data_IF_464250271297
#
_entry.id   IF_464250271297
#
_cell.length_a   1.000
_cell.length_b   1.000
_cell.length_c   1.000
_cell.angle_alpha   90.00
_cell.angle_beta   90.00
_cell.angle_gamma   90.00
#
_symmetry.space_group_name_H-M   'P 1'
#
loop_
_entity.id
_entity.type
_entity.pdbx_description
1 polymer ?
#
# COMPACT_ATOMS: atom_id res chain seq x y z
N UNK A 1 4.00 36.83 66.75
CA UNK A 1 3.71 35.60 66.77
C UNK A 1 2.41 35.98 66.01
N UNK A 2 2.33 35.16 64.69
CA UNK A 2 1.27 34.77 64.04
C UNK A 2 1.26 34.38 62.52
N UNK A 3 1.92 33.27 62.12
CA UNK A 3 1.60 33.14 60.54
C UNK A 3 0.53 32.68 60.36
N UNK A 4 0.24 32.66 59.17
CA UNK A 4 -0.92 31.43 58.27
C UNK A 4 -1.54 32.13 57.05
N UNK A 5 -1.92 31.60 55.72
CA UNK A 5 -0.69 30.32 55.76
C UNK A 5 -0.49 30.57 53.44
N UNK A 6 0.02 30.26 52.97
CA UNK A 6 0.46 30.20 51.34
C UNK A 6 -0.57 29.31 50.83
N UNK A 7 -1.38 29.31 51.44
CA UNK A 7 -2.50 28.09 50.90
C UNK A 7 -3.34 28.84 50.00
N UNK A 8 -4.08 29.99 49.98
CA UNK A 8 -5.05 30.00 49.31
C UNK A 8 -4.49 30.40 47.96
N UNK A 9 -3.28 30.98 47.44
CA UNK A 9 -2.95 31.23 46.13
C UNK A 9 -3.09 30.07 45.34
N UNK A 10 -2.78 28.83 45.81
CA UNK A 10 -2.62 27.58 44.70
C UNK A 10 -3.85 26.73 44.50
N UNK A 11 -4.60 26.92 45.30
CA UNK A 11 -6.14 26.87 44.93
C UNK A 11 -7.05 27.12 43.86
N UNK A 12 -6.57 28.39 43.82
CA UNK A 12 -7.31 29.48 42.56
C UNK A 12 -6.73 29.26 41.53
N UNK A 13 -5.60 28.88 40.71
CA UNK A 13 -4.90 28.36 39.78
C UNK A 13 -5.25 26.70 39.50
N UNK A 14 -5.82 26.12 40.21
CA UNK A 14 -5.59 24.80 39.21
C UNK A 14 -7.08 24.38 38.80
N UNK A 15 -8.26 25.40 39.63
CA UNK A 15 -9.66 25.36 39.01
C UNK A 15 -9.88 25.66 37.52
N UNK A 16 -8.98 26.51 37.06
CA UNK A 16 -8.62 27.19 35.54
C UNK A 16 -8.69 26.01 34.27
N UNK A 17 -7.26 25.17 35.30
CA UNK A 17 -7.20 23.97 34.13
C UNK A 17 -7.80 22.55 34.09
N UNK A 18 -8.86 22.77 34.32
CA UNK A 18 -9.66 21.35 34.17
C UNK A 18 -11.02 21.53 33.80
N UNK A 19 -11.70 22.82 33.09
CA UNK A 19 -12.43 23.04 32.47
C UNK A 19 -12.87 22.76 31.08
N UNK A 20 -13.59 20.98 30.84
CA UNK A 20 -13.50 20.51 29.62
C UNK A 20 -14.12 21.63 28.80
N UNK A 21 -13.70 22.71 28.11
CA UNK A 21 -14.75 22.74 27.02
C UNK A 21 -15.43 22.45 26.06
N UNK A 22 -16.49 21.98 25.95
CA UNK A 22 -16.86 21.03 24.98
C UNK A 22 -17.02 22.02 23.83
N UNK A 23 -16.18 21.61 22.69
CA UNK A 23 -16.18 22.11 21.27
C UNK A 23 -17.39 21.70 20.81
N UNK A 24 -18.83 22.64 20.81
CA UNK A 24 -19.84 22.62 20.73
C UNK A 24 -19.70 23.34 18.84
N UNK A 25 -19.46 22.69 18.28
CA UNK A 25 -19.23 23.05 16.93
C UNK A 25 -20.78 23.53 16.13
N UNK A 26 -21.16 24.38 16.83
CA UNK A 26 -22.16 25.56 16.08
C UNK A 26 -22.12 25.73 14.46
N UNK A 27 -23.08 25.00 13.98
CA UNK A 27 -23.19 24.89 12.22
C UNK A 27 -24.31 26.46 12.42
N UNK A 28 -23.94 27.58 11.66
CA UNK A 28 -24.58 28.16 11.23
C UNK A 28 -26.15 28.12 10.42
N UNK A 29 -26.85 28.00 10.43
CA UNK A 29 -28.25 27.88 10.08
C UNK A 29 -28.59 25.93 9.29
N UNK A 30 -29.69 25.91 9.00
CA UNK A 30 -29.96 24.48 8.07
C UNK A 30 -30.30 25.30 6.79
N UNK A 31 -29.77 24.90 5.75
CA UNK A 31 -30.02 25.45 4.27
C UNK A 31 -31.71 25.04 4.02
N UNK A 32 -32.22 25.74 3.80
CA UNK A 32 -34.29 25.89 3.51
C UNK A 32 -33.30 25.97 1.20
N UNK A 33 -33.09 24.51 1.09
CA UNK A 33 -33.15 24.53 -0.57
C UNK A 33 -34.30 25.13 -1.56
N UNK A 34 -33.87 26.53 -2.08
CA UNK A 34 -34.95 26.34 -2.71
C UNK A 34 -34.30 25.82 -4.34
N UNK A 35 -35.81 25.34 -4.81
CA UNK A 35 -35.89 24.40 -5.70
C UNK A 35 -34.63 24.46 -6.94
N UNK A 36 -33.96 25.27 -7.27
CA UNK A 36 -32.80 25.11 -8.48
C UNK A 36 -31.83 24.62 -8.91
N UNK A 37 -31.65 23.59 -7.61
CA UNK A 37 -30.78 22.57 -7.61
C UNK A 37 -30.42 21.56 -8.36
N UNK A 38 -31.47 21.12 -8.54
CA UNK A 38 -31.75 19.92 -9.62
C UNK A 38 -31.08 20.26 -11.43
N UNK A 39 -30.14 20.97 -11.43
CA UNK A 39 -30.07 21.27 -12.84
C UNK A 39 -28.45 20.58 -13.00
N UNK A 40 -27.93 20.30 -12.25
CA UNK A 40 -26.32 19.44 -12.02
C UNK A 40 -26.22 18.37 -11.51
N UNK A 41 -26.19 17.23 -11.77
CA UNK A 41 -26.20 16.30 -10.89
C UNK A 41 -24.96 16.16 -10.70
N UNK A 42 -24.61 16.16 -8.94
CA UNK A 42 -23.58 16.14 -8.20
C UNK A 42 -22.64 14.99 -8.86
N UNK A 43 -21.54 15.38 -9.58
CA UNK A 43 -20.14 14.59 -9.70
C UNK A 43 -20.29 13.76 -8.34
N UNK A 44 -20.57 12.59 -8.50
CA UNK A 44 -20.38 11.30 -8.09
C UNK A 44 -18.91 10.52 -7.73
N UNK A 45 -17.62 11.33 -8.38
CA UNK A 45 -16.30 11.12 -8.70
C UNK A 45 -15.37 11.57 -7.30
N UNK A 46 -15.67 10.62 -6.74
CA UNK A 46 -13.82 11.24 -5.41
C UNK A 46 -13.12 10.35 -5.57
N UNK A 47 -12.74 10.07 -7.23
CA UNK A 47 -10.98 9.21 -7.27
C UNK A 47 -10.08 10.31 -7.16
N UNK A 48 -10.64 11.48 -6.46
CA UNK A 48 -9.06 12.17 -6.46
C UNK A 48 -8.79 13.18 -7.50
N UNK A 49 -10.07 13.53 -8.37
CA UNK A 49 -8.70 14.62 -8.99
C UNK A 49 -8.78 16.06 -8.70
N UNK A 50 -7.14 16.28 -8.38
CA UNK A 50 -6.90 17.60 -7.86
C UNK A 50 -5.70 18.00 -8.89
N UNK A 51 -6.13 19.27 -8.84
CA UNK A 51 -4.91 20.06 -9.59
C UNK A 51 -4.09 20.34 -8.60
N UNK A 52 -4.08 19.92 -7.20
CA UNK A 52 -3.21 20.57 -6.13
C UNK A 52 -2.25 19.16 -6.00
N UNK A 53 -2.49 17.96 -6.54
CA UNK A 53 -1.80 17.04 -6.42
C UNK A 53 -0.20 17.18 -7.66
N UNK A 54 0.78 17.69 -7.16
CA UNK A 54 1.54 17.96 -7.71
C UNK A 54 2.86 16.37 -8.07
N UNK A 55 2.19 15.62 -8.38
CA UNK A 55 3.44 14.44 -8.69
C UNK A 55 4.56 14.72 -9.89
N UNK A 56 5.72 14.77 -9.31
CA UNK A 56 7.05 15.19 -9.86
C UNK A 56 8.29 14.11 -10.13
N UNK A 57 9.21 13.88 -11.30
CA UNK A 57 10.23 13.58 -11.30
C UNK A 57 11.44 14.15 -10.44
N UNK A 58 12.31 13.51 -10.09
CA UNK A 58 13.20 13.93 -9.10
C UNK A 58 14.56 13.58 -9.72
N UNK A 59 14.35 13.26 -10.98
CA UNK A 59 16.32 13.03 -11.20
C UNK A 59 17.06 11.86 -10.70
N UNK A 60 15.85 10.65 -9.87
CA UNK A 60 16.23 9.61 -9.45
C UNK A 60 16.33 8.39 -10.28
N UNK A 61 16.43 7.08 -10.47
CA UNK A 61 16.62 6.05 -11.25
C UNK A 61 14.82 5.19 -11.35
N UNK A 62 14.59 4.89 -12.01
CA UNK A 62 13.56 3.81 -12.51
C UNK A 62 13.62 2.34 -12.73
N UNK A 63 12.95 1.84 -12.61
CA UNK A 63 13.37 0.26 -12.94
C UNK A 63 12.79 0.00 -14.58
N UNK A 64 13.18 0.42 -15.68
CA UNK A 64 13.10 0.10 -16.88
C UNK A 64 14.07 -0.46 -17.54
N UNK A 65 14.98 -1.65 -16.55
CA UNK A 65 15.02 -2.97 -16.98
C UNK A 65 13.99 -4.05 -16.69
N UNK A 66 14.03 -5.13 -17.06
CA UNK A 66 13.04 -6.71 -17.03
C UNK A 66 12.80 -6.96 -15.48
N UNK A 67 12.05 -6.69 -14.83
CA UNK A 67 11.91 -6.50 -13.20
C UNK A 67 11.95 -8.04 -13.13
N UNK A 68 12.56 -8.17 -11.65
CA UNK A 68 12.17 -9.74 -11.32
C UNK A 68 12.35 -9.93 -10.07
N UNK A 69 11.14 -10.19 -9.19
CA UNK A 69 11.08 -9.97 -8.11
C UNK A 69 11.39 -11.33 -7.51
N UNK A 70 12.20 -11.09 -6.31
CA UNK A 70 12.77 -12.53 -5.57
C UNK A 70 12.36 -12.30 -4.14
N UNK A 71 10.83 -13.58 -3.65
CA UNK A 71 10.24 -13.52 -2.44
C UNK A 71 10.95 -13.95 -1.50
N UNK A 72 11.03 -13.36 -0.15
CA UNK A 72 11.97 -13.67 1.18
C UNK A 72 10.28 -13.99 1.96
N UNK A 73 10.35 -15.34 1.90
CA UNK A 73 9.35 -16.11 2.65
C UNK A 73 9.75 -16.02 4.07
N UNK A 74 9.10 -14.80 5.07
CA UNK A 74 9.98 -14.88 6.41
C UNK A 74 8.60 -15.47 7.36
N UNK A 75 8.81 -16.42 8.09
CA UNK A 75 8.43 -17.42 9.20
C UNK A 75 7.70 -17.97 8.17
N UNK A 76 6.41 -18.80 8.79
CA UNK A 76 5.52 -20.48 8.19
C UNK A 76 4.80 -19.43 7.69
N UNK A 77 4.73 -19.99 5.94
CA UNK A 77 3.96 -20.30 4.94
C UNK A 77 3.26 -21.27 4.98
N UNK A 78 1.69 -21.21 4.31
CA UNK A 78 1.48 -22.41 3.60
C UNK A 78 1.71 -22.21 2.15
N UNK A 79 1.84 -23.63 1.88
CA UNK A 79 1.59 -23.59 0.17
C UNK A 79 0.86 -22.95 -0.61
N UNK A 80 -0.53 -23.09 -0.31
CA UNK A 80 -1.44 -22.51 -0.83
C UNK A 80 -1.35 -20.74 -0.83
N UNK A 81 -1.19 -20.04 0.25
CA UNK A 81 -0.71 -18.76 0.09
C UNK A 81 0.43 -18.50 -0.47
N UNK A 82 1.53 -18.76 -0.64
CA UNK A 82 2.46 -18.48 -1.88
C UNK A 82 2.09 -18.59 -3.07
N UNK A 83 0.93 -19.55 -3.66
CA UNK A 83 0.50 -19.65 -4.50
C UNK A 83 -0.33 -18.47 -5.06
N UNK A 84 -0.53 -18.13 -3.99
CA UNK A 84 -1.74 -16.70 -4.60
C UNK A 84 -0.91 -15.45 -4.94
N UNK A 85 0.50 -15.43 -3.99
CA UNK A 85 1.27 -14.20 -4.40
C UNK A 85 2.33 -14.86 -5.64
N UNK A 86 2.60 -15.59 -5.93
CA UNK A 86 3.34 -16.51 -7.24
C UNK A 86 1.99 -15.89 -8.52
N UNK A 87 1.75 -16.31 -8.22
CA UNK A 87 0.34 -15.99 -9.52
C UNK A 87 0.26 -14.54 -9.48
N UNK A 88 0.20 -13.86 -8.33
CA UNK A 88 -0.45 -12.51 -8.50
C UNK A 88 0.38 -11.43 -9.42
N UNK A 89 1.96 -12.08 -8.98
CA UNK A 89 3.46 -11.74 -9.56
C UNK A 89 3.31 -11.87 -10.86
N UNK A 90 3.77 -13.26 -11.07
CA UNK A 90 2.94 -13.61 -13.18
C UNK A 90 2.18 -12.92 -13.76
N UNK A 91 0.90 -12.57 -12.63
CA UNK A 91 -0.08 -11.95 -13.86
C UNK A 91 0.18 -10.25 -14.34
N UNK A 92 1.18 -9.60 -13.37
CA UNK A 92 1.92 -8.04 -13.81
C UNK A 92 2.01 -7.86 -15.17
N UNK A 93 2.68 -9.19 -16.12
CA UNK A 93 3.79 -9.37 -17.07
C UNK A 93 2.71 -9.94 -18.13
N UNK A 94 1.33 -10.52 -17.92
CA UNK A 94 0.48 -11.58 -18.35
C UNK A 94 0.10 -10.93 -19.63
N UNK A 95 -0.01 -11.94 -20.99
CA UNK A 95 -0.64 -11.48 -22.00
C UNK A 95 -1.55 -12.46 -22.08
N UNK A 96 -2.50 -11.48 -22.71
CA UNK A 96 -4.14 -12.22 -23.14
C UNK A 96 -4.69 -12.92 -21.71
N UNK A 97 -4.65 -12.45 -20.30
CA UNK A 97 -5.84 -12.05 -18.83
C UNK A 97 -7.02 -11.31 -19.73
N UNK A 98 -7.97 -12.08 -18.90
CA UNK A 98 -9.09 -11.46 -19.24
C UNK A 98 -9.26 -9.96 -19.13
N UNK A 99 -9.55 -9.20 -19.57
CA UNK A 99 -9.89 -7.57 -19.55
C UNK A 99 -11.08 -7.75 -18.16
N UNK A 100 -11.30 -7.14 -17.07
CA UNK A 100 -10.00 -6.07 -16.49
C UNK A 100 -8.62 -6.71 -15.97
N UNK A 101 -7.69 -6.45 -16.38
CA UNK A 101 -6.31 -7.46 -15.71
C UNK A 101 -5.67 -7.21 -14.88
N UNK A 102 -4.95 -8.07 -14.60
CA UNK A 102 -3.46 -6.90 -13.54
C UNK A 102 -2.03 -6.63 -14.48
N UNK A 103 -2.24 -6.91 -15.77
CA UNK A 103 -1.48 -6.39 -16.77
C UNK A 103 -1.99 -5.48 -17.13
N UNK A 104 -3.15 -4.94 -17.30
CA UNK A 104 -3.76 -3.72 -17.75
C UNK A 104 -4.01 -2.72 -16.77
N UNK A 105 -3.69 -3.15 -14.91
CA UNK A 105 -3.61 -2.41 -14.03
C UNK A 105 -2.18 -1.63 -13.88
N UNK A 106 -1.48 -2.77 -14.47
CA UNK A 106 0.23 -2.13 -14.58
C UNK A 106 0.58 -1.14 -15.77
N UNK A 107 -0.02 -1.09 -16.78
CA UNK A 107 -0.31 -0.02 -17.42
C UNK A 107 -0.17 1.28 -17.26
N UNK A 108 -0.33 1.44 -15.99
CA UNK A 108 -0.44 2.99 -14.94
C UNK A 108 0.99 3.58 -15.03
N UNK A 109 1.48 2.21 -14.48
CA UNK A 109 3.19 1.73 -13.75
C UNK A 109 3.88 2.60 -14.85
N UNK A 110 3.57 1.84 -16.31
CA UNK A 110 4.50 1.98 -17.55
C UNK A 110 4.49 3.67 -18.18
N UNK A 111 3.64 4.25 -17.74
CA UNK A 111 3.62 5.90 -17.60
C UNK A 111 5.05 6.52 -17.32
N UNK A 112 5.53 5.68 -15.93
CA UNK A 112 6.32 6.65 -15.84
C UNK A 112 7.88 6.37 -16.49
N UNK A 113 8.48 7.55 -16.38
CA UNK A 113 9.78 7.51 -16.98
C UNK A 113 11.12 8.03 -16.39
N UNK A 114 12.08 7.67 -16.64
CA UNK A 114 13.36 8.24 -15.93
C UNK A 114 13.97 9.32 -17.14
N UNK A 115 15.35 10.11 -16.64
CA UNK A 115 15.41 11.28 -17.47
C UNK A 115 15.63 11.07 -18.82
N UNK A 116 15.73 9.95 -19.11
CA UNK A 116 15.89 9.05 -20.55
C UNK A 116 14.76 9.54 -21.34
N UNK A 117 13.30 9.65 -20.45
CA UNK A 117 12.49 9.03 -20.98
C UNK A 117 11.80 7.48 -21.07
N UNK A 118 12.73 6.76 -20.88
CA UNK A 118 12.36 5.38 -20.78
C UNK A 118 11.60 5.28 -19.47
N UNK A 119 10.56 4.29 -20.07
CA UNK A 119 9.55 3.92 -19.41
C UNK A 119 9.79 2.90 -18.52
N UNK A 120 8.87 2.77 -16.95
CA UNK A 120 9.02 1.42 -16.30
C UNK A 120 8.43 0.41 -17.16
N UNK A 121 9.91 -0.85 -16.62
CA UNK A 121 9.20 -2.35 -17.61
C UNK A 121 7.89 -2.52 -18.09
N UNK A 122 7.84 -3.15 -18.79
CA UNK A 122 6.02 -3.79 -19.09
C UNK A 122 6.91 -5.62 -18.10
N UNK A 123 7.96 -5.89 -18.15
CA UNK A 123 8.20 -7.51 -18.49
C UNK A 123 8.65 -7.35 -16.46
N UNK A 124 7.47 -8.04 -16.00
CA UNK A 124 7.49 -8.37 -14.25
C UNK A 124 7.77 -9.72 -14.27
N UNK A 125 8.31 -10.15 -13.76
CA UNK A 125 8.70 -12.07 -13.48
C UNK A 125 8.96 -12.29 -12.30
N UNK A 126 8.84 -13.59 -11.88
CA UNK A 126 8.94 -14.15 -10.86
C UNK A 126 10.63 -14.78 -10.59
N UNK A 127 11.47 -14.18 -9.74
CA UNK A 127 12.71 -14.98 -9.94
C UNK A 127 13.29 -16.12 -8.81
N UNK A 128 14.30 -16.54 -8.48
CA UNK A 128 14.51 -17.51 -7.24
C UNK A 128 13.85 -16.62 -5.70
N UNK A 129 13.12 -17.75 -5.22
CA UNK A 129 12.96 -17.38 -3.97
C UNK A 129 13.56 -17.58 -2.67
N UNK A 130 13.53 -16.81 -1.49
CA UNK A 130 14.26 -17.75 -0.19
C UNK A 130 13.21 -17.83 1.17
N UNK A 131 13.22 -18.84 1.53
CA UNK A 131 12.96 -19.71 2.53
C UNK A 131 13.06 -19.25 3.79
N UNK A 132 12.88 -18.49 4.69
CA UNK A 132 13.48 -18.50 5.86
C UNK A 132 12.46 -18.83 7.36
N UNK A 133 12.05 -19.91 7.45
CA UNK A 133 11.25 -21.13 7.96
C UNK A 133 11.51 -20.74 9.70
N UNK A 134 12.68 -20.82 10.17
CA UNK A 134 13.28 -20.76 11.21
C UNK A 134 12.90 -19.44 12.42
N UNK A 135 12.70 -18.22 11.20
CA UNK A 135 12.61 -16.86 11.94
C UNK A 135 14.08 -16.44 12.45
N UNK A 136 15.07 -16.28 11.37
CA UNK A 136 16.65 -16.68 11.77
C UNK A 136 17.17 -14.80 12.66
N UNK A 137 16.12 -13.72 12.60
CA UNK A 137 15.83 -12.46 13.04
C UNK A 137 15.03 -12.38 14.36
N UNK A 138 14.35 -13.50 14.46
CA UNK A 138 13.11 -13.16 15.63
C UNK A 138 11.92 -13.27 15.11
N UNK A 139 11.04 -13.07 15.96
CA UNK A 139 9.50 -12.76 15.38
C UNK A 139 9.00 -11.37 15.57
N UNK A 140 10.07 -10.46 16.44
CA UNK A 140 9.99 -9.20 16.34
C UNK A 140 10.93 -8.83 15.29
N UNK A 141 10.38 -7.69 14.59
CA UNK A 141 11.21 -7.01 13.21
C UNK A 141 11.37 -5.65 13.21
N UNK A 142 12.50 -5.41 13.34
CA UNK A 142 12.63 -3.75 12.95
C UNK A 142 12.94 -3.50 11.50
N UNK A 143 12.78 -2.19 10.76
CA UNK A 143 13.32 -1.71 9.73
C UNK A 143 14.75 -2.10 8.96
N UNK A 144 15.10 -1.80 10.70
CA UNK A 144 16.84 -1.93 10.52
C UNK A 144 17.47 -4.12 10.52
N UNK A 145 16.09 -4.25 11.24
CA UNK A 145 16.58 -5.97 11.25
C UNK A 145 15.83 -6.80 9.55
N UNK A 146 14.86 -6.03 9.04
CA UNK A 146 14.70 -6.22 7.52
C UNK A 146 15.56 -6.35 6.83
N UNK A 147 16.37 -5.54 6.72
CA UNK A 147 17.64 -5.45 5.67
C UNK A 147 18.85 -6.52 6.06
N UNK A 148 18.68 -6.88 7.10
CA UNK A 148 19.38 -8.25 8.29
C UNK A 148 18.84 -9.32 7.98
N UNK A 149 17.84 -9.46 7.44
CA UNK A 149 17.24 -10.89 7.22
C UNK A 149 17.31 -10.93 5.04
N UNK A 150 17.19 -9.50 4.50
CA UNK A 150 17.79 -9.26 2.86
C UNK A 150 18.99 -9.94 3.04
N UNK A 151 19.98 -9.30 3.69
CA UNK A 151 21.33 -9.69 3.74
C UNK A 151 21.79 -11.11 4.05
N UNK A 152 20.88 -11.78 4.84
CA UNK A 152 21.10 -13.35 5.15
C UNK A 152 20.33 -14.37 3.95
N UNK A 153 19.51 -13.23 2.98
CA UNK A 153 18.59 -13.69 2.18
C UNK A 153 19.95 -14.11 0.41
N UNK A 154 20.75 -12.66 1.01
CA UNK A 154 21.30 -12.74 -0.44
C UNK A 154 22.95 -13.72 0.06
N UNK A 155 23.56 -13.63 1.12
CA UNK A 155 24.87 -13.87 1.49
C UNK A 155 24.74 -15.22 2.05
N UNK A 156 23.29 -15.88 1.97
CA UNK A 156 23.46 -18.03 2.09
C UNK A 156 24.23 -18.55 1.23
N UNK A 157 25.00 -19.42 2.43
CA UNK A 157 25.54 -20.45 1.58
C UNK A 157 25.33 -21.31 0.55
N UNK A 158 23.47 -21.80 0.80
CA UNK A 158 22.81 -23.00 0.17
C UNK A 158 22.20 -22.25 -0.18
N UNK A 159 21.90 -21.84 -2.06
CA UNK A 159 21.08 -21.20 -3.24
C UNK A 159 20.68 -19.76 -2.50
N UNK A 160 22.13 -18.83 -2.20
CA UNK A 160 21.54 -17.38 -2.16
C UNK A 160 20.99 -16.60 -3.36
N UNK A 161 19.75 -15.84 -3.12
CA UNK A 161 19.28 -14.99 -3.84
C UNK A 161 20.34 -13.60 -4.77
N UNK A 162 20.41 -13.88 -6.10
CA UNK A 162 21.19 -13.32 -6.73
C UNK A 162 20.82 -11.99 -6.46
N UNK A 163 22.33 -10.92 -6.60
CA UNK A 163 22.48 -9.32 -6.64
C UNK A 163 22.42 -8.48 -7.21
N UNK A 164 21.18 -8.38 -7.83
CA UNK A 164 20.88 -7.42 -9.18
C UNK A 164 20.01 -6.31 -8.69
N UNK A 165 21.06 -5.04 -8.73
CA UNK A 165 20.25 -3.71 -8.14
C UNK A 165 19.80 -2.74 -9.45
N UNK A 166 19.96 -3.20 -10.57
CA UNK A 166 19.39 -2.61 -11.53
C UNK A 166 18.06 -3.21 -12.17
N UNK A 167 17.38 -4.79 -11.88
CA UNK A 167 16.07 -4.87 -12.30
C UNK A 167 15.79 -6.00 -11.06
N UNK A 168 16.60 -6.33 -9.80
CA UNK A 168 15.66 -7.10 -9.10
C UNK A 168 15.36 -6.18 -7.80
N UNK A 169 14.04 -6.81 -7.35
CA UNK A 169 13.04 -6.73 -6.32
C UNK A 169 12.88 -7.49 -5.49
N UNK A 170 13.61 -6.84 -3.77
CA UNK A 170 13.48 -8.49 -3.03
C UNK A 170 12.50 -7.75 -2.86
N UNK A 171 11.30 -8.98 -2.60
CA UNK A 171 10.36 -8.97 -1.70
C UNK A 171 9.66 -9.69 -0.34
N UNK A 172 10.48 -8.85 0.71
CA UNK A 172 10.35 -9.82 2.29
C UNK A 172 9.12 -9.72 2.55
N UNK A 173 8.71 -10.87 2.87
CA UNK A 173 7.09 -11.45 3.06
C UNK A 173 7.06 -11.76 4.35
N UNK A 174 6.35 -11.33 5.44
CA UNK A 174 6.31 -12.01 6.67
C UNK A 174 5.02 -13.04 6.93
N UNK A 175 5.10 -13.89 7.81
CA UNK A 175 4.29 -15.27 8.31
C UNK A 175 3.21 -14.09 9.12
N UNK A 176 1.90 -14.12 9.08
CA UNK A 176 0.81 -14.09 10.34
C UNK A 176 1.63 -14.12 11.73
N UNK A 177 1.94 -14.35 12.04
CA UNK A 177 2.95 -14.15 13.46
C UNK A 177 4.21 -13.90 13.79
N UNK A 178 4.44 -13.16 12.85
CA UNK A 178 5.67 -12.07 12.94
C UNK A 178 5.29 -10.97 12.60
N UNK A 179 5.89 -10.02 13.89
CA UNK A 179 5.26 -8.50 14.31
C UNK A 179 6.55 -7.79 13.57
N UNK A 180 6.06 -6.88 12.78
CA UNK A 180 7.28 -6.27 12.40
C UNK A 180 7.09 -4.41 13.09
N UNK A 181 7.50 -3.14 13.60
CA UNK A 181 7.90 -2.43 14.13
C UNK A 181 6.66 -1.18 13.16
N UNK A 182 5.60 -0.74 13.79
CA UNK A 182 4.91 0.30 13.29
C UNK A 182 3.86 -0.70 12.36
N UNK A 183 3.94 -1.70 11.39
CA UNK A 183 2.76 -2.58 11.53
C UNK A 183 1.35 -2.54 11.89
N UNK A 184 0.45 -2.66 11.08
CA UNK A 184 -1.09 -2.30 11.39
C UNK A 184 -1.38 -1.37 12.39
N UNK A 185 -0.64 -0.26 12.45
CA UNK A 185 -0.60 1.11 13.00
C UNK A 185 -0.64 2.60 11.90
N UNK A 186 0.59 2.27 10.88
CA UNK A 186 1.62 3.13 10.19
C UNK A 186 1.64 2.81 9.07
N UNK A 187 1.79 1.43 8.69
CA UNK A 187 2.04 0.67 7.55
C UNK A 187 1.28 -0.96 7.45
N UNK A 188 1.53 -0.74 6.08
CA UNK A 188 0.98 -2.47 6.06
C UNK A 188 1.90 -2.91 5.51
N UNK A 189 2.54 -2.57 4.49
CA UNK A 189 4.38 -2.86 3.63
C UNK A 189 5.00 -1.23 3.57
N UNK A 190 5.80 -1.55 3.54
CA UNK A 190 6.55 -0.17 2.89
C UNK A 190 7.56 -0.76 1.91
N UNK A 191 8.11 0.08 0.93
CA UNK A 191 9.56 -0.05 0.02
C UNK A 191 10.53 1.07 0.26
N UNK A 192 12.16 0.61 0.32
CA UNK A 192 12.98 1.53 0.89
C UNK A 192 14.49 0.20 -0.39
N UNK A 193 15.40 0.98 -0.14
CA UNK A 193 17.04 0.09 -0.57
C UNK A 193 17.33 0.02 0.37
N UNK A 194 18.47 -1.00 0.57
CA UNK A 194 19.14 -1.50 1.50
C UNK A 194 20.84 -0.97 1.33
N UNK A 195 21.35 -0.78 3.14
CA UNK A 195 22.24 -0.17 2.86
C UNK A 195 23.78 -0.97 2.43
N UNK A 196 24.91 -0.77 1.86
CA UNK A 196 25.90 -1.11 1.84
C UNK A 196 26.47 -1.73 2.99
N UNK A 197 26.25 -0.37 3.95
CA UNK A 197 26.74 -1.05 5.29
C UNK A 197 26.09 -1.96 5.79
N UNK A 198 25.31 -2.26 5.72
CA UNK A 198 24.74 -3.68 6.20
C UNK A 198 24.78 -4.79 5.45
N UNK A 199 24.34 -4.54 3.73
CA UNK A 199 23.47 -5.74 2.71
C UNK A 199 25.45 -6.24 2.09
N UNK A 200 25.69 -4.91 2.02
CA UNK A 200 26.66 -4.97 1.13
C UNK A 200 26.86 -4.21 -0.31
N UNK A 201 25.54 -3.97 -0.84
CA UNK A 201 24.93 -3.56 -1.89
C UNK A 201 23.52 -2.96 -1.38
N UNK A 202 23.38 -1.65 -2.45
CA UNK A 202 22.01 -1.10 -2.81
C UNK A 202 21.01 -1.96 -3.39
N UNK A 203 20.00 -2.35 -2.51
CA UNK A 203 19.24 -3.41 -3.13
C UNK A 203 17.67 -2.73 -3.18
N UNK A 204 16.93 -2.13 -4.47
CA UNK A 204 15.69 -2.14 -4.17
C UNK A 204 14.73 -3.60 -3.03
N UNK A 205 13.97 -3.14 -2.19
CA UNK A 205 13.40 -3.85 -1.85
C UNK A 205 12.32 -3.41 -0.84
N UNK A 206 10.98 -4.25 -0.70
CA UNK A 206 9.68 -3.99 -0.22
C UNK A 206 9.70 -4.99 0.69
N UNK A 207 9.12 -4.67 1.88
CA UNK A 207 8.28 -5.37 2.75
C UNK A 207 6.93 -5.20 3.05
N UNK A 208 6.25 -6.70 2.96
CA UNK A 208 4.45 -6.54 3.55
C UNK A 208 4.17 -7.61 4.62
N UNK A 209 3.40 -7.37 5.50
CA UNK A 209 2.96 -8.12 6.25
C UNK A 209 1.72 -8.42 6.57
N UNK A 210 1.75 -9.93 7.10
CA UNK A 210 0.79 -10.47 6.59
C UNK A 210 -0.31 -10.08 7.84
N UNK A 211 -1.86 -9.26 7.93
CA UNK A 211 -2.32 -8.67 8.84
C UNK A 211 -3.21 -9.81 9.53
N UNK A 212 -3.25 -10.87 8.97
CA UNK A 212 -4.92 -12.41 9.41
C UNK A 212 -4.65 -12.06 10.99
N UNK A 213 -3.97 -12.12 11.99
CA UNK A 213 -3.50 -12.18 13.16
C UNK A 213 -4.08 -11.07 14.01
N UNK A 214 -3.33 -10.06 13.48
CA UNK A 214 -2.85 -8.41 14.27
C UNK A 214 -4.08 -7.59 13.74
N UNK A 215 -4.32 -7.63 12.33
CA UNK A 215 -5.31 -6.05 12.08
C UNK A 215 -5.75 -6.46 10.77
N UNK A 216 -6.46 -7.36 10.71
CA UNK A 216 -7.22 -7.73 9.25
C UNK A 216 -7.82 -6.85 8.53
N UNK A 217 -8.56 -5.76 9.93
CA UNK A 217 -9.85 -4.29 9.31
C UNK A 217 -8.88 -3.65 8.83
N UNK A 218 -7.66 -3.12 9.12
CA UNK A 218 -6.95 -2.26 8.26
C UNK A 218 -6.08 -2.60 7.17
N UNK A 219 -5.16 -3.45 7.45
CA UNK A 219 -4.51 -4.10 6.14
C UNK A 219 -5.27 -5.24 5.15
N UNK A 220 -6.24 -5.06 5.15
CA UNK A 220 -7.25 -6.27 4.78
C UNK A 220 -8.07 -5.89 4.51
N UNK A 221 -8.35 -4.61 4.91
CA UNK A 221 -9.54 -3.98 4.22
C UNK A 221 -9.78 -3.82 2.50
N UNK A 222 -11.30 -4.46 2.30
CA UNK A 222 -12.22 -4.28 2.79
C UNK A 222 -12.26 -6.09 2.71
N UNK A 223 -11.70 -6.86 2.99
CA UNK A 223 -12.10 -8.31 2.98
C UNK A 223 -12.21 -8.41 4.48
N UNK A 224 -12.30 -7.22 5.35
CA UNK A 224 -12.26 -7.57 7.12
C UNK A 224 -12.60 -5.91 7.12
N UNK A 225 -13.54 -5.84 7.72
CA UNK A 225 -13.83 -3.98 8.52
C UNK A 225 -13.38 -3.88 9.66
N UNK A 226 -12.71 -2.88 10.24
CA UNK A 226 -13.03 -2.86 11.57
C UNK A 226 -14.31 -2.55 12.33
N UNK A 227 -14.29 -3.49 13.58
CA UNK A 227 -15.48 -3.09 14.52
C UNK A 227 -16.21 -1.61 14.81
N UNK A 228 -15.32 -0.76 14.77
CA UNK A 228 -15.90 0.63 14.60
C UNK A 228 -16.42 1.73 13.75
N UNK A 229 -16.30 0.90 12.53
CA UNK A 229 -17.34 1.59 11.02
C UNK A 229 -18.37 0.82 11.20
N UNK A 230 -19.33 1.70 12.02
CA UNK A 230 -20.96 0.85 11.72
C UNK A 230 -21.84 0.91 10.33
N UNK A 231 -22.07 -0.12 10.09
CA UNK A 231 -23.15 -0.31 9.15
C UNK A 231 -22.08 -0.87 7.80
N UNK A 232 -20.92 -1.23 7.86
CA UNK A 232 -20.40 -1.60 6.67
C UNK A 232 -19.88 -3.41 7.33
N UNK A 233 -20.20 -4.01 6.01
CA UNK A 233 -20.21 -5.40 6.24
C UNK A 233 -18.75 -5.57 5.17
N UNK A 234 -17.44 -6.59 5.69
CA UNK A 234 -16.54 -6.95 4.89
C UNK A 234 -17.27 -7.82 3.87
N UNK A 235 -16.18 -7.54 2.31
CA UNK A 235 -16.55 -8.24 1.38
C UNK A 235 -16.05 -9.37 0.98
N UNK A 236 -16.73 -10.74 0.32
CA UNK A 236 -15.75 -11.93 0.12
C UNK A 236 -14.60 -12.11 -0.33
N UNK A 237 -13.73 -12.15 0.27
CA UNK A 237 -12.44 -12.76 -0.64
C UNK A 237 -12.00 -13.70 -1.82
N UNK A 238 -11.53 -13.08 -2.70
CA UNK A 238 -11.75 -13.90 -4.00
C UNK A 238 -10.41 -15.00 -4.43
N UNK A 239 -9.98 -15.30 -3.23
CA UNK A 239 -9.01 -16.80 -3.36
C UNK A 239 -9.14 -17.48 -1.46
N UNK A 240 -10.31 -17.07 -0.69
CA UNK A 240 -10.40 -17.43 0.52
C UNK A 240 -9.37 -17.52 1.07
N UNK A 241 -8.69 -16.42 1.19
CA UNK A 241 -7.54 -16.21 2.26
C UNK A 241 -7.53 -14.64 2.38
N UNK A 242 -8.01 -14.39 3.51
CA UNK A 242 -8.48 -12.98 3.80
C UNK A 242 -7.21 -11.80 3.88
N UNK A 243 -6.22 -12.28 4.67
CA UNK A 243 -4.84 -11.67 5.28
C UNK A 243 -4.00 -11.70 4.00
N UNK A 244 -4.11 -12.56 3.15
CA UNK A 244 -3.15 -12.96 1.40
C UNK A 244 -4.17 -11.96 0.78
N UNK A 245 -5.29 -11.78 0.54
CA UNK A 245 -5.42 -10.99 -0.63
C UNK A 245 -5.97 -9.95 -0.17
N UNK A 246 -5.40 -8.89 1.18
CA UNK A 246 -5.57 -8.22 1.49
C UNK A 246 -3.99 -7.68 1.31
N UNK A 247 -2.99 -8.72 1.44
CA UNK A 247 -1.85 -8.68 0.83
C UNK A 247 -1.55 -7.89 -0.37
N UNK A 248 -2.08 -9.13 -1.18
CA UNK A 248 -1.74 -8.64 -2.27
C UNK A 248 -1.89 -7.07 -3.01
N UNK A 249 -3.53 -6.53 -2.15
CA UNK A 249 -2.97 -4.73 -2.69
C UNK A 249 -1.92 -4.17 -2.22
N UNK A 250 -1.62 -4.41 -1.16
CA UNK A 250 0.12 -4.00 -0.32
C UNK A 250 1.13 -4.58 -1.84
N UNK A 251 1.04 -5.30 -2.10
CA UNK A 251 2.23 -5.88 -2.80
C UNK A 251 2.21 -5.45 -4.19
N UNK A 252 0.83 -5.11 -4.48
CA UNK A 252 0.96 -3.97 -5.45
C UNK A 252 1.09 -2.75 -5.43
N UNK A 253 0.95 -2.19 -4.60
CA UNK A 253 1.17 -1.16 -4.32
C UNK A 253 2.91 -0.58 -4.20
N UNK A 254 3.52 -1.22 -3.23
CA UNK A 254 4.79 -1.29 -3.28
C UNK A 254 5.60 -1.85 -4.48
N UNK A 255 5.15 -2.82 -5.17
CA UNK A 255 5.85 -3.21 -6.55
C UNK A 255 5.62 -1.38 -6.90
N UNK A 256 4.71 -1.33 -7.13
CA UNK A 256 4.25 -0.17 -8.20
C UNK A 256 5.46 0.95 -7.98
N UNK A 257 5.07 1.21 -6.72
CA UNK A 257 6.05 2.71 -5.77
C UNK A 257 7.71 2.21 -6.41
N UNK A 258 8.02 1.02 -5.98
CA UNK A 258 8.99 0.53 -6.01
C UNK A 258 10.06 0.31 -7.33
N UNK A 259 8.91 0.23 -8.35
CA UNK A 259 9.09 0.38 -9.95
C UNK A 259 9.34 2.20 -10.31
N UNK A 260 8.65 3.04 -9.81
CA UNK A 260 8.99 4.33 -10.00
C UNK A 260 10.33 5.05 -9.49
N UNK A 261 10.47 4.28 -7.99
CA UNK A 261 10.94 5.29 -6.98
C UNK A 261 12.05 4.24 -6.30
N UNK A 262 12.70 3.33 -7.04
CA UNK A 262 14.04 2.28 -6.22
C UNK A 262 14.47 2.81 -5.35
N UNK A 263 14.89 4.48 -5.46
CA UNK A 263 15.83 4.52 -4.59
C UNK A 263 15.19 6.05 -3.65
N UNK A 264 13.77 6.20 -3.85
CA UNK A 264 13.71 7.33 -2.84
C UNK A 264 13.94 8.41 -3.06
N UNK A 265 14.29 9.15 -4.45
CA UNK A 265 14.30 10.11 -5.30
C UNK A 265 13.90 10.01 -6.53
N UNK A 266 12.74 9.42 -7.15
CA UNK A 266 12.21 9.85 -8.68
C UNK A 266 11.36 10.08 -8.20
N UNK A 267 9.99 9.45 -8.68
CA UNK A 267 8.41 9.53 -8.54
C UNK A 267 7.90 10.29 -7.40
N UNK A 268 7.57 11.22 -6.99
CA UNK A 268 6.71 11.95 -5.70
C UNK A 268 5.61 13.07 -5.81
N UNK A 269 5.34 13.31 -5.34
CA UNK A 269 4.29 14.71 -5.14
C UNK A 269 5.04 15.47 -4.19
N UNK A 270 5.15 16.70 -4.42
CA UNK A 270 5.74 17.70 -3.84
C UNK A 270 7.12 18.20 -4.19
N UNK A 271 7.98 18.67 -3.06
CA UNK A 271 8.67 19.46 -3.58
C UNK A 271 9.77 18.83 -2.34
N UNK A 272 9.11 18.20 -1.29
CA UNK A 272 10.04 17.91 -0.01
C UNK A 272 10.11 16.56 0.17
N UNK A 273 11.24 16.10 0.37
CA UNK A 273 11.69 14.41 -0.16
C UNK A 273 11.79 13.69 1.07
N UNK A 274 11.17 14.44 2.64
CA UNK A 274 11.28 14.08 3.61
C UNK A 274 9.89 13.13 4.36
N UNK A 275 8.93 13.03 3.42
CA UNK A 275 7.67 12.38 3.29
C UNK A 275 7.15 12.21 1.90
N UNK A 276 7.79 11.59 0.77
CA UNK A 276 7.30 11.48 -0.10
C UNK A 276 5.89 10.66 -0.35
N UNK A 277 5.06 11.56 -0.95
CA UNK A 277 3.92 10.90 -0.90
C UNK A 277 3.51 10.44 -2.50
N UNK A 278 3.52 9.23 -2.80
CA UNK A 278 4.03 8.19 -4.34
C UNK A 278 2.66 7.96 -5.61
N UNK A 279 2.64 6.99 -6.37
CA UNK A 279 2.08 6.62 -6.77
C UNK A 279 0.75 6.00 -6.60
N UNK A 280 0.92 5.20 -5.45
CA UNK A 280 0.09 4.30 -5.04
C UNK A 280 -0.56 4.81 -3.77
N UNK A 281 0.17 5.59 -2.63
CA UNK A 281 -0.38 6.17 -1.92
C UNK A 281 -1.87 7.73 -2.07
N UNK A 282 -1.60 8.22 -3.42
CA UNK A 282 -2.63 8.91 -3.87
C UNK A 282 -3.95 8.29 -4.16
N UNK A 283 -3.97 7.20 -4.11
CA UNK A 283 -4.89 6.15 -4.90
C UNK A 283 -5.45 5.20 -3.43
N UNK A 284 -4.94 4.92 -2.09
CA UNK A 284 -5.16 4.16 -1.32
C UNK A 284 -7.21 3.63 -1.30
N UNK A 285 -7.12 2.68 -1.04
CA UNK A 285 -8.15 2.47 -1.02
C UNK A 285 -9.34 2.91 -2.18
N UNK A 286 -8.72 3.17 -3.07
CA UNK A 286 -9.71 3.24 -4.27
C UNK A 286 -9.85 1.99 -5.56
N UNK A 287 -10.39 1.50 -4.85
CA UNK A 287 -10.33 -0.29 -6.21
C UNK A 287 -11.53 0.05 -7.09
N UNK A 288 -12.20 1.17 -7.68
CA UNK A 288 -12.95 0.95 -8.94
C UNK A 288 -14.02 2.76 -9.18
N UNK A 289 -14.67 2.83 -10.10
CA UNK A 289 -15.16 4.18 -10.38
C UNK A 289 -16.16 4.55 -9.45
N UNK A 290 -16.36 5.82 -8.67
CA UNK A 290 -16.61 6.17 -7.67
C UNK A 290 -16.34 6.15 -6.44
N UNK A 291 -15.18 5.50 -6.44
CA UNK A 291 -13.88 5.32 -4.94
C UNK A 291 -13.69 6.80 -4.62
N UNK A 292 -12.63 6.76 -3.71
CA UNK A 292 -12.12 7.98 -2.69
C UNK A 292 -12.81 9.03 -1.33
N UNK A 293 -11.79 9.16 -0.58
CA UNK A 293 -12.67 9.42 1.11
C UNK A 293 -12.99 8.20 1.52
N UNK A 294 -14.00 7.63 2.03
CA UNK A 294 -14.15 6.44 2.68
C UNK A 294 -14.63 5.21 1.78
N UNK A 295 -14.97 5.67 0.64
CA UNK A 295 -15.57 5.06 -0.39
C UNK A 295 -14.50 4.17 -1.40
N UNK A 296 -14.63 2.73 -1.28
CA UNK A 296 -14.11 2.23 -2.62
C UNK A 296 -14.28 2.19 -3.74
N UNK A 297 -15.04 2.31 -4.36
CA UNK A 297 -16.01 2.24 -5.57
C UNK A 297 -16.52 1.32 -6.05
N UNK A 298 -16.65 1.38 -7.36
CA UNK A 298 -17.67 0.31 -7.71
C UNK A 298 -16.45 -0.95 -8.11
N UNK A 299 -16.40 -2.21 -6.91
CA UNK A 299 -15.91 -3.12 -7.56
C UNK A 299 -16.73 -4.32 -7.92
N UNK A 300 -16.12 -5.19 -8.87
CA UNK A 300 -16.89 -6.35 -9.39
C UNK A 300 -16.96 -7.78 -8.78
N UNK A 301 -18.31 -8.40 -8.12
CA UNK A 301 -18.36 -9.66 -7.77
C UNK A 301 -18.33 -10.75 -9.12
N UNK A 302 -17.82 -12.30 -8.46
CA UNK A 302 -18.15 -13.49 -9.53
C UNK A 302 -19.20 -13.54 -9.02
N UNK A 303 -19.75 -15.11 -9.56
CA UNK A 303 -20.49 -15.82 -9.29
C UNK A 303 -21.08 -16.54 -8.29
N UNK A 304 -19.89 -16.49 -7.54
CA UNK A 304 -19.68 -16.99 -6.14
C UNK A 304 -19.64 -15.93 -5.03
N UNK A 305 -19.84 -14.30 -5.22
CA UNK A 305 -20.02 -13.33 -4.71
C UNK A 305 -19.05 -12.59 -3.92
N UNK A 306 -17.96 -13.46 -4.39
CA UNK A 306 -16.34 -12.69 -3.82
C UNK A 306 -15.66 -11.89 -4.75
N UNK A 307 -15.65 -10.57 -4.31
CA UNK A 307 -15.19 -9.24 -4.64
C UNK A 307 -13.91 -9.10 -5.31
N UNK A 308 -13.51 -8.33 -6.64
CA UNK A 308 -12.38 -8.22 -7.33
C UNK A 308 -12.76 -6.95 -7.69
N UNK A 309 -11.55 -6.56 -8.73
CA UNK A 309 -11.68 -5.66 -9.57
C UNK A 309 -10.67 -5.95 -11.15
N UNK A 310 -9.63 -6.95 -10.61
CA UNK A 310 -8.92 -7.48 -11.84
C UNK A 310 -8.57 -9.02 -11.51
N UNK A 311 -8.66 -9.30 -13.03
CA UNK A 311 -8.25 -10.75 -13.36
C UNK A 311 -6.75 -10.94 -13.53
N UNK A 312 -6.23 -11.89 -12.72
CA UNK A 312 -4.65 -12.47 -13.25
C UNK A 312 -4.95 -14.06 -14.64
N UNK A 313 -3.78 -14.45 -14.45
CA UNK A 313 -4.06 -15.59 -15.16
C UNK A 313 -4.69 -16.76 -14.66
N UNK A 314 -5.17 -16.64 -13.62
CA UNK A 314 -5.83 -18.29 -12.88
C UNK A 314 -6.80 -17.56 -11.85
N UNK A 315 -6.30 -16.42 -11.30
CA UNK A 315 -7.66 -15.72 -9.89
C UNK A 315 -7.69 -14.54 -10.37
N UNK A 316 -8.45 -13.93 -9.71
CA UNK A 316 -9.13 -12.45 -9.12
C UNK A 316 -8.53 -12.38 -8.03
N UNK A 317 -8.28 -10.68 -8.99
CA UNK A 317 -7.49 -9.90 -7.00
C UNK A 317 -8.28 -8.87 -7.35
N UNK A 318 -8.45 -8.27 -5.41
CA UNK A 318 -8.59 -6.86 -5.69
C UNK A 318 -7.41 -6.13 -5.27
N UNK A 319 -7.37 -4.77 -6.04
CA UNK A 319 -6.04 -3.91 -5.99
C UNK A 319 -6.41 -2.93 -6.14
N UNK A 320 -5.88 -1.63 -5.04
CA UNK A 320 -5.99 -0.69 -5.76
C UNK A 320 -5.88 0.20 -6.78
N UNK A 321 -6.52 1.21 -7.45
CA UNK A 321 -5.80 1.87 -8.28
C UNK A 321 -4.52 2.60 -8.13
N UNK A 322 -4.19 3.23 -9.04
CA UNK A 322 -2.64 4.02 -9.32
C UNK A 322 -3.38 5.48 -9.63
N UNK A 323 -2.30 6.32 -9.12
CA UNK A 323 -2.18 7.78 -10.04
C UNK A 323 -1.94 7.57 -11.64
N UNK A 324 -2.61 8.48 -12.42
CA UNK A 324 -2.36 8.49 -13.75
C UNK A 324 -1.94 9.88 -13.72
N UNK A 325 -0.84 10.19 -14.10
CA UNK A 325 -0.15 12.17 -13.87
C UNK A 325 -0.91 12.29 -15.04
N UNK A 326 -1.13 11.85 -16.05
CA UNK A 326 -1.67 12.33 -17.65
C UNK A 326 -2.58 12.44 -17.42
N UNK A 327 -3.82 12.26 -16.89
CA UNK A 327 -5.13 12.67 -16.92
C UNK A 327 -5.65 13.33 -15.08
N UNK A 328 -4.20 13.00 -14.27
CA UNK A 328 -4.27 13.60 -12.80
C UNK A 328 -5.57 12.95 -12.17
N UNK A 329 -5.71 11.82 -12.11
CA UNK A 329 -6.38 11.04 -11.67
C UNK A 329 -6.07 9.57 -11.42
N UNK A 330 -6.57 9.13 -10.28
CA UNK A 330 -6.69 7.75 -10.00
C UNK A 330 -7.37 6.66 -10.94
N UNK A 331 -6.50 5.43 -11.13
CA UNK A 331 -7.51 5.18 -12.87
C UNK A 331 -6.71 3.51 -12.81
N UNK A 332 -7.49 2.81 -12.85
CA UNK A 332 -7.28 1.19 -13.28
C UNK A 332 -8.32 0.75 -14.17
N UNK A 333 -8.03 -0.75 -14.49
CA UNK A 333 -8.71 -1.15 -15.66
C UNK A 333 -9.86 -1.23 -15.72
N UNK A 334 -10.91 -1.54 -14.31
CA UNK A 334 -12.27 -1.62 -14.33
C UNK A 334 -13.20 -0.17 -14.37
N UNK A 335 -12.58 0.87 -14.82
CA UNK A 335 -12.80 2.64 -15.42
C UNK A 335 -13.96 2.35 -15.98
N UNK A 336 -15.15 2.60 -15.51
CA UNK A 336 -16.44 2.35 -16.63
C UNK A 336 -16.39 4.29 -17.37
N UNK A 337 -15.78 4.73 -17.30
CA UNK A 337 -15.34 6.17 -18.33
C UNK A 337 -13.93 6.37 -18.50
#
# INVERSE_FOLDING_TARGET
>A
MHSVPVILTLTVLTVLLTSTVQVIGWRPYPSKTNGSDQIFDASKKYEGSSNLVRLRYHMGPVLTNNITVHPIWYGTWQKSQKKIIREFINSISAVGSKHPSVSGWWKTVQLYTDQTGSNISATVRLGEEKNDRFYSHGKSLTRLSIQSVIKSAVASRSRPLPVNPKGGLYLLLTSDDVYVQDFCGQVCGFHYFTFPSIVGFTLPYAWVGNSAKFCPGVCAYPFAVPAFIPGIKPVKSPNGDVGVDGMISVIAHEIAELATNPLVNAWYAGADPVAPVEIADLCEGIYGTGGGGSYTGQMLNDDRGATYNVNGIRRRYLIQWLWNHVVSYCTGPNKLD
#
